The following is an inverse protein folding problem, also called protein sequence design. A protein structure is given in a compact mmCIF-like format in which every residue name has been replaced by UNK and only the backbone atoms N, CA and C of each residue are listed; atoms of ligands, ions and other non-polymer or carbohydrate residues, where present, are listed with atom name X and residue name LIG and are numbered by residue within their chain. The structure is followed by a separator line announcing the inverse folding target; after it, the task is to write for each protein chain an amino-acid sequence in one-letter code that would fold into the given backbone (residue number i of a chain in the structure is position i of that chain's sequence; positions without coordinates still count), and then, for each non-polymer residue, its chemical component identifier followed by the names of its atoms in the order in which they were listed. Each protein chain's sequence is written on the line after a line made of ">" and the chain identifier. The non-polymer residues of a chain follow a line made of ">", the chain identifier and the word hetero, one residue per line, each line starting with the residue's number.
data_IF_525683371865
#
_entry.id   IF_525683371865
#
_cell.length_a   1.000
_cell.length_b   1.000
_cell.length_c   1.000
_cell.angle_alpha   90.00
_cell.angle_beta   90.00
_cell.angle_gamma   90.00
#
_symmetry.space_group_name_H-M   'P 1'
#
loop_
_entity.id
_entity.type
_entity.pdbx_description
1 polymer ?
#
# COMPACT_ATOMS: atom_id res chain seq x y z
N UNK A 1 0.11 18.69 -9.56
CA UNK A 1 1.64 17.66 -8.81
C UNK A 1 0.93 17.04 -7.68
N UNK A 2 1.78 16.40 -7.26
CA UNK A 2 2.02 15.45 -5.77
C UNK A 2 2.00 16.40 -4.83
N UNK A 3 0.77 16.33 -3.57
CA UNK A 3 0.54 17.24 -2.83
C UNK A 3 1.75 16.96 -1.64
N UNK A 4 2.03 15.65 -1.53
CA UNK A 4 3.02 15.19 -0.39
C UNK A 4 4.17 14.69 -0.96
N UNK A 5 5.52 14.77 0.25
CA UNK A 5 6.35 13.91 -0.03
C UNK A 5 6.82 12.75 -0.95
N UNK A 6 5.83 11.76 -0.35
CA UNK A 6 5.68 9.94 -0.92
C UNK A 6 5.02 10.39 -2.28
N UNK A 7 4.23 11.28 -2.71
CA UNK A 7 3.66 11.22 -4.21
C UNK A 7 4.62 12.03 -5.33
N UNK A 8 5.19 12.72 -4.43
CA UNK A 8 6.60 13.63 -5.30
C UNK A 8 7.25 12.43 -6.03
N UNK A 9 7.86 11.99 -4.56
CA UNK A 9 8.95 10.87 -5.19
C UNK A 9 8.52 9.49 -5.86
N UNK A 10 6.95 8.98 -5.82
CA UNK A 10 6.43 8.12 -6.92
C UNK A 10 6.70 8.54 -8.53
N UNK A 11 6.26 10.01 -8.22
CA UNK A 11 6.19 10.52 -9.84
C UNK A 11 7.36 10.85 -10.23
N UNK A 12 8.36 10.79 -9.60
CA UNK A 12 9.88 10.83 -10.23
C UNK A 12 10.17 9.67 -10.57
N UNK A 13 10.22 8.75 -9.70
CA UNK A 13 10.00 7.53 -10.00
C UNK A 13 9.74 7.15 -11.45
N UNK A 14 8.66 7.45 -11.67
CA UNK A 14 7.93 7.35 -12.93
C UNK A 14 8.36 7.86 -14.02
N UNK A 15 8.44 9.47 -14.05
CA UNK A 15 10.12 10.46 -14.59
C UNK A 15 10.94 9.34 -15.18
N UNK A 16 11.83 8.80 -14.11
CA UNK A 16 12.70 7.92 -14.08
C UNK A 16 12.74 6.51 -15.34
N UNK A 17 11.31 6.16 -14.81
CA UNK A 17 11.28 4.66 -15.46
C UNK A 17 10.49 4.93 -17.31
N UNK A 18 9.81 6.25 -17.33
CA UNK A 18 9.81 6.38 -18.47
C UNK A 18 11.44 7.20 -19.79
N UNK A 19 11.88 7.74 -19.41
CA UNK A 19 13.22 8.07 -19.39
C UNK A 19 14.13 6.99 -20.03
N UNK A 20 14.24 6.00 -18.79
CA UNK A 20 14.43 4.45 -19.30
C UNK A 20 13.89 3.93 -20.59
N UNK A 21 12.86 3.98 -20.41
CA UNK A 21 12.20 3.17 -21.58
C UNK A 21 12.48 3.61 -23.17
N UNK A 22 12.62 4.82 -22.96
CA UNK A 22 13.03 5.61 -24.34
C UNK A 22 13.90 4.76 -24.92
N UNK A 23 15.03 4.57 -24.36
CA UNK A 23 16.37 3.72 -25.17
C UNK A 23 16.58 2.23 -24.62
N UNK A 24 15.36 1.55 -24.20
CA UNK A 24 15.42 -0.31 -23.83
C UNK A 24 14.68 -0.37 -24.34
N UNK A 25 14.54 -1.83 -24.92
CA UNK A 25 13.53 -2.93 -25.52
C UNK A 25 12.55 -3.36 -24.25
N UNK A 26 13.35 -2.45 -22.84
CA UNK A 26 12.15 -3.11 -21.86
C UNK A 26 11.09 -3.17 -21.76
N UNK A 27 9.83 -4.00 -21.82
CA UNK A 27 8.64 -3.66 -21.79
C UNK A 27 8.26 -3.03 -20.16
N UNK A 28 7.49 -2.16 -20.03
CA UNK A 28 7.36 -0.97 -19.23
C UNK A 28 5.58 -1.11 -18.46
N UNK A 29 5.29 -1.01 -17.27
CA UNK A 29 3.67 -1.04 -17.22
C UNK A 29 3.89 0.10 -15.71
N UNK A 30 2.99 0.93 -15.40
CA UNK A 30 3.09 1.48 -14.13
C UNK A 30 1.29 1.68 -13.34
N UNK A 31 1.46 0.77 -12.69
CA UNK A 31 0.24 0.74 -12.13
C UNK A 31 0.27 1.32 -10.65
N UNK A 32 -0.75 2.18 -10.95
CA UNK A 32 -1.44 3.46 -9.88
C UNK A 32 -2.56 3.19 -9.36
N UNK A 33 -2.35 2.17 -7.97
CA UNK A 33 -3.41 1.40 -7.33
C UNK A 33 -3.68 2.75 -6.27
N UNK A 34 -4.85 2.87 -5.49
CA UNK A 34 -5.46 3.55 -4.15
C UNK A 34 -5.21 2.86 -3.26
N UNK A 35 -6.23 2.61 -2.27
CA UNK A 35 -6.27 1.72 -1.58
C UNK A 35 -6.42 0.43 -1.50
N UNK A 36 -5.52 -0.46 -0.81
CA UNK A 36 -5.37 -2.00 -1.04
C UNK A 36 -5.73 -2.61 0.47
N UNK A 37 -6.49 -3.72 0.42
CA UNK A 37 -6.78 -4.17 1.81
C UNK A 37 -6.89 -5.93 1.25
N UNK A 38 -7.31 -6.68 1.99
CA UNK A 38 -7.29 -8.39 2.21
C UNK A 38 -6.31 -9.07 2.59
N UNK A 39 -6.09 -10.35 2.46
CA UNK A 39 -5.69 -11.40 2.74
C UNK A 39 -5.57 -12.37 1.93
N UNK A 40 -4.63 -13.41 1.98
CA UNK A 40 -4.72 -14.71 1.51
C UNK A 40 -5.90 -15.45 2.46
N UNK A 41 -6.54 -15.98 1.32
CA UNK A 41 -8.10 -16.65 2.11
C UNK A 41 -8.05 -17.54 3.31
N UNK A 42 -6.69 -18.19 3.03
CA UNK A 42 -6.26 -18.98 4.22
C UNK A 42 -5.47 -18.30 5.34
N UNK A 43 -5.08 -17.22 5.26
CA UNK A 43 -4.73 -16.37 6.43
C UNK A 43 -3.22 -16.67 6.38
N UNK A 44 -2.20 -17.17 5.58
CA UNK A 44 -1.10 -17.55 5.74
C UNK A 44 -0.32 -16.18 5.13
N UNK A 45 -1.13 -15.31 4.65
CA UNK A 45 -0.28 -13.78 4.52
C UNK A 45 -1.13 -12.66 4.37
N UNK A 46 -0.66 -11.42 4.94
CA UNK A 46 -1.65 -10.47 4.77
C UNK A 46 -1.10 -8.83 5.44
N UNK A 47 -1.70 -7.99 5.60
CA UNK A 47 -0.94 -6.60 5.96
C UNK A 47 -0.36 -7.09 7.57
N UNK A 48 0.98 -7.29 7.92
CA UNK A 48 1.47 -7.04 9.04
C UNK A 48 1.98 -5.47 9.45
N UNK A 49 0.97 -4.69 9.47
CA UNK A 49 1.43 -3.31 10.16
C UNK A 49 2.57 -3.68 11.39
N UNK A 50 3.92 -2.67 11.54
CA UNK A 50 4.52 -2.39 13.18
C UNK A 50 3.53 -2.86 14.12
N UNK A 51 3.57 -2.85 15.23
CA UNK A 51 2.92 -2.77 16.32
C UNK A 51 2.79 -1.27 16.80
N UNK A 52 3.61 -0.39 16.77
CA UNK A 52 3.79 1.04 17.13
C UNK A 52 3.14 1.52 16.04
N UNK A 53 2.07 1.09 14.73
CA UNK A 53 1.72 1.44 14.02
C UNK A 53 -0.05 1.40 14.32
N UNK A 54 -0.57 0.38 15.01
CA UNK A 54 -1.87 0.07 15.80
C UNK A 54 -2.61 1.33 16.02
N UNK A 55 -1.62 2.18 16.71
CA UNK A 55 -2.52 3.82 17.10
C UNK A 55 -3.08 4.33 15.88
N UNK A 56 -2.25 4.36 14.79
CA UNK A 56 -1.96 5.03 13.45
C UNK A 56 -3.00 4.65 12.51
N UNK A 57 -4.50 4.72 13.35
CA UNK A 57 -5.55 4.82 12.09
C UNK A 57 -5.75 4.00 11.35
N UNK A 58 -4.82 3.16 10.69
CA UNK A 58 -5.39 2.71 8.97
C UNK A 58 -6.37 1.49 8.80
N UNK A 59 -7.54 2.07 8.40
CA UNK A 59 -8.61 1.45 8.12
C UNK A 59 -8.30 0.06 8.08
N UNK A 60 -7.45 -0.41 7.06
CA UNK A 60 -6.84 -1.86 6.61
C UNK A 60 -6.34 -2.84 8.26
N UNK A 61 -5.61 -2.11 8.87
CA UNK A 61 -4.55 -2.70 10.04
C UNK A 61 -5.89 -2.86 10.96
N UNK A 62 -6.78 -1.84 11.43
CA UNK A 62 -8.16 -2.01 12.13
C UNK A 62 -9.26 -3.16 12.06
N UNK A 63 -9.34 -3.35 10.32
CA UNK A 63 -10.14 -4.46 9.68
C UNK A 63 -9.17 -5.71 10.36
N UNK A 64 -8.15 -5.76 9.54
CA UNK A 64 -7.15 -7.22 10.40
C UNK A 64 -7.15 -7.60 11.57
N UNK A 65 -6.83 -6.61 12.41
CA UNK A 65 -6.81 -6.52 13.94
C UNK A 65 -8.43 -7.30 14.42
N UNK A 66 -9.31 -6.92 14.13
CA UNK A 66 -10.49 -7.29 14.16
C UNK A 66 -11.23 -8.72 13.71
N UNK A 67 -10.64 -8.85 12.25
CA UNK A 67 -10.85 -9.76 11.89
C UNK A 67 -9.93 -11.13 12.36
N UNK A 68 -8.70 -10.66 12.85
CA UNK A 68 -8.04 -11.97 14.08
C UNK A 68 -8.50 -12.07 15.48
N UNK A 69 -9.11 -11.34 15.58
CA UNK A 69 -9.82 -11.07 16.87
C UNK A 69 -8.74 -10.58 18.26
N UNK A 70 -8.00 -10.23 17.80
CA UNK A 70 -7.01 -9.03 18.40
C UNK A 70 -8.02 -7.59 19.17
N UNK A 71 -8.77 -7.21 18.00
CA UNK A 71 -9.77 -6.15 18.75
C UNK A 71 -11.20 -6.72 18.60
N UNK A 72 -12.00 -6.50 19.49
CA UNK A 72 -13.40 -6.86 19.71
C UNK A 72 -14.28 -6.72 18.15
N UNK A 73 -13.77 -5.87 17.21
CA UNK A 73 -14.37 -4.62 16.19
C UNK A 73 -13.77 -3.69 15.85
N UNK A 74 -14.38 -3.42 14.68
CA UNK A 74 -14.75 -1.52 14.54
C UNK A 74 -15.19 -0.81 15.39
N UNK A 75 -14.83 -0.02 15.80
CA UNK A 75 -15.82 1.22 16.23
C UNK A 75 -15.66 2.39 15.57
N UNK A 76 -17.02 2.25 14.63
CA UNK A 76 -17.31 3.84 13.86
C UNK A 76 -18.03 5.05 14.77
#
# INVERSE_FOLDING_TARGET
>A
APINPYGKAKKMAEDIILDFSKNSDMAVMILRYFNVIGSDPEGRLGEAPRPELREQGRISGACFDAARGIIPGLKV
#
